data_IF_218353717639
#
_entry.id   IF_218353717639
#
_cell.length_a   1.000
_cell.length_b   1.000
_cell.length_c   1.000
_cell.angle_alpha   90.00
_cell.angle_beta   90.00
_cell.angle_gamma   90.00
#
_symmetry.space_group_name_H-M   'P 1'
#
loop_
_entity.id
_entity.type
_entity.pdbx_description
1 polymer ?
#
# COMPACT_ATOMS: atom_id res chain seq x y z
N UNK A 1 19.37 -0.40 25.37
CA UNK A 1 18.24 -1.18 25.68
C UNK A 1 18.89 -2.37 25.27
N UNK A 2 19.16 -3.83 26.66
CA UNK A 2 18.93 -4.95 25.80
C UNK A 2 18.17 -5.84 25.21
N UNK A 3 18.73 -6.39 24.00
CA UNK A 3 18.53 -7.29 22.63
C UNK A 3 17.69 -8.20 23.71
N UNK A 4 16.20 -8.22 23.79
CA UNK A 4 16.15 -9.73 23.74
C UNK A 4 16.37 -10.32 23.22
N UNK A 5 16.81 -11.95 23.65
CA UNK A 5 17.21 -12.60 22.93
C UNK A 5 15.75 -13.38 22.45
N UNK A 6 15.36 -13.56 21.07
CA UNK A 6 14.00 -14.17 20.80
C UNK A 6 14.53 -15.58 20.87
N UNK A 7 13.21 -16.30 21.40
CA UNK A 7 13.58 -17.50 21.34
C UNK A 7 13.76 -18.14 20.38
N UNK A 8 15.14 -19.52 20.37
CA UNK A 8 14.99 -20.34 18.65
C UNK A 8 13.76 -20.62 18.13
N UNK A 9 14.15 -20.69 16.75
CA UNK A 9 13.21 -21.27 16.22
C UNK A 9 12.65 -23.13 16.59
N UNK A 10 10.88 -23.07 16.74
CA UNK A 10 11.03 -24.86 17.43
C UNK A 10 11.06 -25.45 16.01
N UNK A 11 11.65 -26.72 15.70
CA UNK A 11 11.72 -27.88 14.60
C UNK A 11 10.47 -27.43 13.30
N UNK A 12 10.93 -27.01 12.79
CA UNK A 12 9.84 -27.18 11.23
C UNK A 12 9.41 -25.51 11.39
N UNK A 13 10.12 -24.59 12.22
CA UNK A 13 9.81 -23.16 11.64
C UNK A 13 11.16 -22.33 11.23
N UNK A 14 11.13 -22.33 9.58
CA UNK A 14 11.93 -21.29 9.15
C UNK A 14 12.08 -20.11 9.63
N UNK A 15 13.27 -19.14 9.54
CA UNK A 15 13.30 -17.87 10.26
C UNK A 15 14.14 -17.25 8.73
N UNK A 16 13.63 -15.81 8.48
CA UNK A 16 13.83 -14.89 7.72
C UNK A 16 15.47 -14.23 8.15
N UNK A 17 16.07 -14.80 7.30
CA UNK A 17 17.90 -14.73 7.46
C UNK A 17 18.27 -13.04 6.40
N UNK A 18 19.50 -12.93 6.93
CA UNK A 18 19.97 -11.64 5.51
C UNK A 18 20.26 -11.70 4.48
N UNK A 19 20.71 -13.25 4.71
CA UNK A 19 21.03 -14.49 3.17
C UNK A 19 19.50 -14.28 2.39
N UNK A 20 18.92 -14.65 2.58
CA UNK A 20 17.62 -15.05 2.30
C UNK A 20 16.54 -13.61 1.92
N UNK A 21 16.97 -12.34 2.77
CA UNK A 21 16.51 -11.00 2.59
C UNK A 21 17.49 -10.65 0.71
N UNK A 22 18.46 -10.77 1.29
CA UNK A 22 19.24 -10.87 0.00
C UNK A 22 19.48 -11.22 -1.32
N UNK A 23 18.53 -12.30 -1.15
CA UNK A 23 18.62 -13.57 -2.38
C UNK A 23 17.42 -13.27 -2.86
N UNK A 24 16.30 -12.96 -2.10
CA UNK A 24 15.20 -12.14 -2.61
C UNK A 24 15.21 -10.70 -3.37
N UNK A 25 15.94 -10.00 -2.51
CA UNK A 25 16.23 -8.76 -3.98
C UNK A 25 17.23 -8.13 -2.97
N UNK A 26 18.45 -7.90 -4.19
CA UNK A 26 19.77 -7.21 -3.76
C UNK A 26 19.58 -6.42 -3.64
N UNK A 27 19.23 -5.17 -4.07
CA UNK A 27 19.08 -3.43 -4.06
C UNK A 27 19.23 -3.05 -2.87
N UNK A 28 18.80 -3.95 -1.53
CA UNK A 28 19.11 -2.88 -0.36
C UNK A 28 20.30 -3.46 0.07
N UNK A 29 20.91 -2.25 1.24
CA UNK A 29 22.14 -2.36 2.00
C UNK A 29 22.00 -3.57 2.98
N UNK A 30 22.77 -4.06 3.53
CA UNK A 30 22.63 -5.25 4.57
C UNK A 30 22.20 -4.32 5.73
N UNK A 31 22.89 -3.24 6.13
CA UNK A 31 22.53 -2.79 7.40
C UNK A 31 20.61 -2.80 7.15
N UNK A 32 20.19 -2.12 6.02
CA UNK A 32 18.75 -2.07 5.86
C UNK A 32 18.35 -3.60 6.59
N UNK A 33 18.42 -4.56 5.63
CA UNK A 33 18.29 -6.14 6.04
C UNK A 33 18.26 -5.76 7.52
N UNK A 34 19.39 -5.94 8.35
CA UNK A 34 19.87 -5.86 9.47
C UNK A 34 18.75 -5.14 10.35
N UNK A 35 17.80 -3.99 10.32
CA UNK A 35 16.78 -3.50 10.58
C UNK A 35 15.72 -3.79 10.81
N UNK A 36 15.17 -4.49 9.32
CA UNK A 36 13.88 -5.23 9.05
C UNK A 36 13.52 -6.59 10.06
N UNK A 37 15.06 -7.27 9.76
CA UNK A 37 14.67 -9.04 9.96
C UNK A 37 13.99 -9.32 10.68
N UNK A 38 14.19 -8.42 12.16
CA UNK A 38 13.79 -8.75 13.41
C UNK A 38 12.17 -8.62 13.36
N UNK A 39 11.89 -7.56 12.91
CA UNK A 39 10.31 -7.65 12.82
C UNK A 39 9.83 -8.30 11.77
N UNK A 40 10.55 -9.06 10.31
CA UNK A 40 10.14 -9.86 9.91
C UNK A 40 9.73 -11.02 10.06
N UNK A 41 10.62 -11.83 11.30
CA UNK A 41 10.61 -12.93 11.70
C UNK A 41 9.58 -12.87 13.10
N UNK A 42 9.23 -11.57 13.30
CA UNK A 42 8.64 -11.50 14.45
C UNK A 42 6.93 -11.89 14.15
N UNK A 43 6.83 -10.81 12.95
CA UNK A 43 5.13 -10.80 12.59
C UNK A 43 4.77 -12.19 11.38
N UNK A 44 6.12 -12.69 11.19
CA UNK A 44 6.21 -14.19 10.37
C UNK A 44 5.76 -15.60 11.46
N UNK A 45 5.89 -15.17 12.67
CA UNK A 45 5.42 -15.89 13.96
C UNK A 45 3.98 -16.06 14.07
N UNK A 46 3.98 -14.57 14.50
CA UNK A 46 2.50 -14.25 15.04
C UNK A 46 1.19 -14.21 14.13
N UNK A 47 1.45 -13.92 12.49
CA UNK A 47 0.80 -14.87 11.15
C UNK A 47 0.81 -16.05 10.92
N UNK A 48 1.73 -16.84 11.31
CA UNK A 48 1.85 -17.79 11.07
C UNK A 48 2.57 -18.41 9.70
N UNK A 49 3.28 -17.30 8.86
CA UNK A 49 3.74 -17.32 8.45
C UNK A 49 5.96 -18.20 7.94
N UNK A 50 5.78 -19.14 8.44
CA UNK A 50 6.74 -19.34 9.05
C UNK A 50 7.12 -21.10 8.92
N UNK A 51 6.69 -21.68 8.01
CA UNK A 51 6.79 -22.33 6.92
C UNK A 51 8.00 -22.31 5.99
N UNK A 52 9.02 -22.93 5.70
CA UNK A 52 10.21 -22.35 4.65
C UNK A 52 8.96 -22.03 3.09
N UNK A 53 7.98 -22.60 2.51
CA UNK A 53 7.27 -22.46 1.26
C UNK A 53 6.43 -21.24 1.65
N UNK A 54 5.57 -20.70 3.01
CA UNK A 54 4.91 -19.74 3.14
C UNK A 54 5.61 -18.36 3.14
N UNK A 55 6.88 -18.29 3.69
CA UNK A 55 8.05 -17.11 3.52
C UNK A 55 8.28 -17.51 2.35
N UNK A 56 9.42 -18.18 1.43
CA UNK A 56 9.30 -18.05 0.31
C UNK A 56 8.53 -17.59 -0.91
N UNK A 57 7.44 -17.61 -0.67
CA UNK A 57 6.13 -16.85 -1.31
C UNK A 57 6.05 -15.34 -0.97
N UNK A 58 6.34 -15.32 0.55
CA UNK A 58 5.78 -14.24 1.08
C UNK A 58 6.98 -13.43 0.65
N UNK A 59 8.60 -13.60 0.61
CA UNK A 59 9.67 -12.93 0.55
C UNK A 59 9.45 -12.35 -1.00
N UNK A 60 9.13 -13.33 -1.64
CA UNK A 60 9.52 -13.46 -3.50
C UNK A 60 8.31 -12.21 -3.85
N UNK A 61 6.87 -11.92 -3.27
CA UNK A 61 5.85 -11.25 -3.00
C UNK A 61 6.56 -9.86 -2.53
N UNK A 62 6.46 -9.72 -1.40
CA UNK A 62 7.15 -8.22 -1.13
C UNK A 62 8.20 -7.71 -1.18
N UNK A 63 9.59 -8.67 -2.21
CA UNK A 63 10.32 -7.87 -2.82
C UNK A 63 10.35 -7.59 -4.10
N UNK A 64 8.94 -8.42 -4.80
CA UNK A 64 8.65 -7.93 -5.98
C UNK A 64 7.77 -6.24 -6.04
N UNK A 65 6.69 -6.36 -5.26
CA UNK A 65 5.82 -5.50 -5.06
C UNK A 65 6.76 -3.99 -4.62
N UNK A 66 7.31 -4.25 -3.85
CA UNK A 66 8.35 -2.95 -3.17
C UNK A 66 9.85 -2.85 -2.82
N UNK A 67 10.69 -3.70 -3.20
CA UNK A 67 11.76 -4.47 -3.16
C UNK A 67 12.24 -4.32 -1.45
N UNK A 68 11.09 -4.73 -0.14
CA UNK A 68 11.15 -4.41 0.74
C UNK A 68 11.18 -3.19 1.31
N UNK A 69 10.35 -2.04 1.23
CA UNK A 69 10.66 -1.04 0.77
C UNK A 69 9.10 -0.05 1.01
N UNK A 70 8.64 0.25 2.72
CA UNK A 70 7.34 0.88 2.43
C UNK A 70 7.29 2.25 1.95
N UNK A 71 6.09 2.39 1.00
CA UNK A 71 5.86 3.70 0.19
C UNK A 71 4.30 4.16 0.16
N UNK A 72 4.20 5.09 -0.08
CA UNK A 72 2.62 5.96 0.41
C UNK A 72 2.06 6.34 -1.42
N UNK A 73 1.13 6.40 -1.69
CA UNK A 73 0.87 7.18 -2.73
C UNK A 73 1.01 8.56 -2.90
N UNK A 74 1.97 9.68 -3.68
CA UNK A 74 2.07 10.46 -3.60
C UNK A 74 0.75 11.34 -4.04
N UNK A 75 -0.26 10.52 -5.25
CA UNK A 75 -1.35 11.73 -5.77
C UNK A 75 -0.86 12.85 -6.56
N UNK A 76 0.31 12.80 -6.33
CA UNK A 76 0.94 14.36 -7.73
C UNK A 76 0.93 14.59 -8.76
N UNK A 77 -0.33 14.80 -9.68
CA UNK A 77 -0.36 14.39 -11.05
C UNK A 77 -0.43 15.98 -11.91
N UNK A 78 0.13 15.84 -13.11
CA UNK A 78 -0.23 17.29 -14.05
C UNK A 78 -1.49 16.73 -14.46
N UNK A 79 -2.51 17.78 -14.87
CA UNK A 79 -3.56 17.54 -15.40
C UNK A 79 -3.40 16.33 -16.73
N UNK A 80 -2.86 16.43 -17.88
CA UNK A 80 -3.33 15.30 -18.83
C UNK A 80 -2.56 14.11 -18.14
N UNK A 81 -1.70 13.41 -17.19
CA UNK A 81 -1.27 12.10 -16.42
C UNK A 81 -2.45 12.23 -15.22
N UNK A 82 -3.39 12.51 -14.63
CA UNK A 82 -3.97 12.42 -13.74
C UNK A 82 -5.06 12.17 -14.69
N UNK A 83 -5.86 12.15 -15.73
CA UNK A 83 -6.94 11.77 -17.28
C UNK A 83 -5.89 10.88 -17.30
N UNK A 84 -4.67 10.49 -17.82
CA UNK A 84 -4.44 9.23 -18.51
C UNK A 84 -4.93 7.93 -17.29
N UNK A 85 -4.60 8.09 -16.14
CA UNK A 85 -4.08 7.25 -15.24
C UNK A 85 -6.08 6.90 -15.17
N UNK A 86 -6.45 8.07 -14.57
CA UNK A 86 -7.18 7.62 -13.83
C UNK A 86 -8.82 8.08 -14.48
N UNK A 87 -9.09 8.61 -15.81
CA UNK A 87 -10.05 9.34 -16.22
C UNK A 87 -10.69 8.43 -16.86
N UNK A 88 -10.32 7.47 -17.86
CA UNK A 88 -11.20 6.48 -18.45
C UNK A 88 -11.84 5.29 -18.20
N UNK A 89 -13.06 4.97 -18.77
CA UNK A 89 -13.40 3.72 -18.52
C UNK A 89 -12.60 2.53 -19.61
N UNK A 90 -12.36 1.47 -18.77
CA UNK A 90 -11.53 0.41 -18.88
C UNK A 90 -9.94 0.95 -18.89
N UNK A 91 -10.29 2.15 -18.39
CA UNK A 91 -8.05 2.42 -17.35
C UNK A 91 -7.47 3.08 -18.88
N UNK A 92 -6.14 3.07 -18.59
CA UNK A 92 -5.33 3.98 -19.00
C UNK A 92 -5.00 3.64 -20.64
N UNK A 93 -5.01 2.48 -21.20
CA UNK A 93 -5.46 2.19 -22.63
C UNK A 93 -6.48 2.97 -23.45
N UNK A 94 -7.25 3.11 -22.46
CA UNK A 94 -8.94 3.93 -23.34
C UNK A 94 -8.29 5.65 -23.77
N UNK A 95 -6.66 6.06 -22.88
CA UNK A 95 -6.86 7.24 -23.21
C UNK A 95 -5.83 7.94 -24.06
N UNK A 96 -6.28 8.37 -25.19
CA UNK A 96 -5.60 9.11 -26.45
C UNK A 96 -4.92 10.51 -25.74
N UNK A 97 -3.61 10.44 -26.17
CA UNK A 97 -2.29 11.22 -25.31
C UNK A 97 -2.55 12.13 -26.16
N UNK A 98 -2.85 12.50 -27.87
CA UNK A 98 -2.85 13.38 -28.43
C UNK A 98 -3.90 14.52 -28.73
N UNK A 99 -5.07 13.48 -28.34
CA UNK A 99 -6.43 13.84 -27.92
C UNK A 99 -6.49 14.79 -26.78
N UNK A 100 -6.43 14.53 -25.70
CA UNK A 100 -6.21 14.54 -24.24
C UNK A 100 -7.42 14.32 -23.72
N UNK A 101 -7.69 12.97 -24.20
CA UNK A 101 -9.17 12.30 -24.56
C UNK A 101 -9.34 11.15 -23.92
N UNK A 102 -10.87 10.25 -23.43
CA UNK A 102 -10.89 9.28 -23.79
C UNK A 102 -11.68 8.57 -24.97
N UNK A 103 -11.00 7.14 -25.19
CA UNK A 103 -11.63 6.69 -26.97
C UNK A 103 -13.26 6.75 -26.61
N UNK A 104 -13.93 6.72 -27.70
CA UNK A 104 -15.25 7.24 -27.55
C UNK A 104 -16.08 5.55 -27.43
N UNK A 105 -17.23 5.77 -26.49
CA UNK A 105 -17.95 4.54 -25.98
C UNK A 105 -18.67 4.47 -27.30
N UNK A 106 -19.55 3.24 -27.07
CA UNK A 106 -21.20 3.17 -28.28
C UNK A 106 -21.70 3.83 -28.29
N UNK A 107 -22.07 4.77 -27.68
CA UNK A 107 -22.49 6.42 -27.67
C UNK A 107 -22.07 7.31 -28.68
N UNK A 108 -20.93 7.10 -29.33
CA UNK A 108 -20.18 7.78 -29.64
C UNK A 108 -19.40 9.27 -29.33
N UNK A 109 -19.27 9.13 -27.69
CA UNK A 109 -19.27 9.89 -26.62
C UNK A 109 -18.04 9.20 -25.88
N UNK A 110 -17.03 10.13 -25.52
CA UNK A 110 -15.77 9.76 -24.58
C UNK A 110 -16.17 9.12 -23.75
N UNK A 111 -15.42 8.07 -23.71
CA UNK A 111 -15.94 6.99 -22.35
C UNK A 111 -15.31 7.20 -21.36
N UNK A 112 -15.35 8.91 -20.28
CA UNK A 112 -14.76 9.37 -19.27
C UNK A 112 -15.66 8.58 -18.44
N UNK A 113 -14.43 8.08 -17.18
CA UNK A 113 -14.98 7.37 -15.55
C UNK A 113 -15.14 8.60 -15.07
N UNK A 114 -14.29 9.77 -15.09
CA UNK A 114 -14.39 10.78 -14.08
C UNK A 114 -13.93 11.77 -14.85
N UNK A 115 -15.33 12.80 -15.00
CA UNK A 115 -15.62 13.89 -15.83
C UNK A 115 -14.85 15.20 -15.50
N UNK A 116 -14.86 15.44 -14.29
CA UNK A 116 -14.37 15.99 -13.35
C UNK A 116 -12.93 16.38 -13.95
N UNK A 117 -12.06 15.22 -14.10
CA UNK A 117 -10.73 15.65 -14.30
C UNK A 117 -10.83 16.64 -15.71
N UNK A 118 -11.62 16.74 -16.56
CA UNK A 118 -11.66 17.73 -17.45
C UNK A 118 -11.90 18.90 -17.24
N UNK A 119 -13.48 18.88 -16.37
CA UNK A 119 -14.27 19.95 -16.55
C UNK A 119 -13.61 20.73 -15.46
N UNK A 120 -12.90 20.17 -13.91
CA UNK A 120 -12.56 20.98 -12.96
C UNK A 120 -10.83 20.75 -12.61
N UNK A 121 -10.44 20.62 -13.93
CA UNK A 121 -8.95 20.00 -13.62
C UNK A 121 -7.67 20.91 -13.27
N UNK A 122 -7.68 22.27 -12.92
CA UNK A 122 -7.13 22.90 -12.13
C UNK A 122 -7.48 22.89 -10.45
N UNK A 123 -8.59 21.89 -9.63
CA UNK A 123 -8.73 21.49 -8.55
C UNK A 123 -7.79 20.49 -8.18
N UNK A 124 -7.78 19.71 -9.00
CA UNK A 124 -7.19 18.42 -9.11
C UNK A 124 -5.39 17.88 -9.44
N UNK A 125 -5.27 19.00 -10.78
CA UNK A 125 -4.19 18.59 -11.14
C UNK A 125 -3.05 19.31 -9.89
N UNK A 126 -1.82 18.58 -9.45
CA UNK A 126 -1.04 19.44 -8.63
C UNK A 126 -1.69 19.29 -7.05
N UNK A 127 -2.75 18.07 -6.92
CA UNK A 127 -3.40 18.38 -5.63
C UNK A 127 -4.29 17.21 -4.72
N UNK A 128 -3.19 16.59 -4.47
CA UNK A 128 -3.25 15.10 -4.41
C UNK A 128 -4.44 14.47 -2.99
N UNK A 129 -5.03 15.83 -2.08
CA UNK A 129 -5.91 15.11 -1.04
C UNK A 129 -7.27 15.34 -1.97
N UNK A 130 -7.65 16.47 -3.42
CA UNK A 130 -8.56 16.36 -3.67
C UNK A 130 -8.57 15.32 -5.28
N UNK A 131 -7.27 15.13 -5.69
CA UNK A 131 -7.49 13.42 -6.70
C UNK A 131 -7.92 12.46 -5.99
N UNK A 132 -6.86 12.31 -4.89
CA UNK A 132 -7.24 10.66 -4.60
C UNK A 132 -8.81 10.84 -3.95
N UNK A 133 -9.31 11.63 -3.06
CA UNK A 133 -10.46 11.67 -2.86
C UNK A 133 -11.54 11.59 -3.65
N UNK A 134 -11.40 12.17 -4.94
CA UNK A 134 -12.55 11.94 -6.05
C UNK A 134 -12.23 10.45 -6.32
N UNK A 135 -10.87 10.07 -6.32
CA UNK A 135 -10.51 8.71 -7.26
C UNK A 135 -11.16 7.45 -6.28
N UNK A 136 -11.17 7.53 -5.02
CA UNK A 136 -11.27 6.64 -4.39
C UNK A 136 -12.59 7.11 -3.10
N UNK A 137 -13.46 7.84 -3.76
CA UNK A 137 -14.57 8.08 -3.00
C UNK A 137 -15.60 7.29 -3.16
N UNK A 138 -16.50 6.47 -2.21
CA UNK A 138 -17.69 5.43 -2.17
C UNK A 138 -16.79 3.62 -2.42
N UNK A 139 -15.31 3.65 -2.40
CA UNK A 139 -14.70 2.82 -2.73
C UNK A 139 -14.01 2.01 -1.22
N UNK A 140 -14.50 1.04 -1.09
CA UNK A 140 -13.22 0.50 0.07
C UNK A 140 -13.27 0.94 1.72
N UNK A 141 -15.14 1.18 1.76
CA UNK A 141 -15.52 2.25 3.02
C UNK A 141 -15.07 3.39 3.26
N UNK A 142 -14.52 4.16 1.96
CA UNK A 142 -14.41 5.36 1.91
C UNK A 142 -15.57 6.24 1.76
N UNK A 143 -16.19 7.09 2.35
CA UNK A 143 -17.21 8.08 2.20
C UNK A 143 -16.85 8.96 0.86
N UNK A 144 -17.61 9.44 0.50
CA UNK A 144 -17.95 10.55 -0.57
C UNK A 144 -16.36 11.66 -0.86
N UNK A 145 -16.59 12.13 -1.93
CA UNK A 145 -15.30 13.16 -2.11
C UNK A 145 -15.09 13.79 -0.82
N UNK A 146 -16.04 14.56 -0.59
CA UNK A 146 -15.80 15.21 0.77
C UNK A 146 -15.64 15.39 2.00
N UNK A 147 -15.53 13.72 2.00
CA UNK A 147 -15.27 13.38 3.41
C UNK A 147 -13.23 13.26 3.33
N UNK A 148 -12.95 13.39 2.53
CA UNK A 148 -11.68 13.02 2.18
C UNK A 148 -11.18 11.87 2.35
N UNK A 149 -11.47 10.62 3.09
CA UNK A 149 -10.83 9.61 3.09
C UNK A 149 -10.38 8.94 1.94
N UNK A 150 -10.39 9.04 0.44
CA UNK A 150 -9.64 8.84 -0.38
C UNK A 150 -8.18 8.58 -0.18
N UNK A 151 -7.67 10.12 -0.13
CA UNK A 151 -6.54 10.58 0.28
C UNK A 151 -6.06 9.97 2.13
N UNK A 152 -6.94 10.47 2.91
CA UNK A 152 -6.44 9.72 4.22
C UNK A 152 -5.73 8.11 3.88
N UNK A 153 -7.35 7.31 3.67
CA UNK A 153 -6.94 5.90 3.65
C UNK A 153 -6.64 5.72 2.02
N UNK A 154 -5.32 6.14 1.05
CA UNK A 154 -4.39 6.27 0.06
C UNK A 154 -3.53 5.04 0.38
N UNK A 155 -2.51 4.56 -0.54
CA UNK A 155 -2.07 2.85 -0.51
C UNK A 155 -0.81 3.52 0.31
N UNK A 156 -0.60 2.47 1.21
CA UNK A 156 0.85 2.73 2.28
C UNK A 156 1.24 1.30 2.23
N UNK A 157 2.38 1.25 2.61
CA UNK A 157 3.30 -0.15 3.23
C UNK A 157 4.03 -0.69 2.12
N UNK A 158 4.03 -2.12 2.19
CA UNK A 158 5.59 -2.93 1.66
C UNK A 158 3.72 -3.55 0.47
N UNK A 159 2.88 -3.79 0.78
CA UNK A 159 1.80 -4.18 -0.41
C UNK A 159 0.53 -3.22 -0.93
N UNK A 160 1.11 -1.88 -0.31
CA UNK A 160 -0.48 -0.98 -0.76
C UNK A 160 -1.77 -1.23 -0.12
N UNK A 161 -1.68 -1.36 1.45
CA UNK A 161 -2.81 -1.04 2.08
C UNK A 161 -3.89 0.27 1.70
N UNK A 162 -4.97 0.20 1.40
CA UNK A 162 -5.54 1.19 0.93
C UNK A 162 -6.94 0.79 0.96
N UNK A 163 -7.63 2.22 1.39
CA UNK A 163 -9.27 1.83 1.90
C UNK A 163 -9.69 1.69 3.26
N UNK A 164 -10.31 2.46 3.79
CA UNK A 164 -11.06 2.62 5.44
C UNK A 164 -11.37 1.30 5.75
N UNK A 165 -12.03 0.35 4.94
CA UNK A 165 -12.43 -1.07 5.68
C UNK A 165 -10.76 -2.00 5.79
N UNK A 166 -9.80 -1.56 4.56
CA UNK A 166 -8.72 -1.88 4.62
C UNK A 166 -7.76 -2.06 6.29
N UNK A 167 -7.99 -0.40 6.33
CA UNK A 167 -7.39 0.29 7.48
C UNK A 167 -8.04 -0.28 8.88
N UNK A 168 -8.99 -0.78 8.79
CA UNK A 168 -10.18 -1.11 10.23
C UNK A 168 -9.61 -2.62 10.59
N UNK A 169 -9.75 -3.12 8.81
CA UNK A 169 -9.48 -4.93 9.34
C UNK A 169 -8.07 -5.20 9.88
N UNK A 170 -6.99 -4.54 9.68
CA UNK A 170 -5.80 -3.93 10.21
C UNK A 170 -5.52 -3.86 11.34
N UNK A 171 -6.35 -2.83 11.84
CA UNK A 171 -6.48 -2.61 13.23
C UNK A 171 -7.15 -3.50 13.72
N UNK A 172 -7.86 -4.27 13.58
CA UNK A 172 -8.06 -5.29 14.30
C UNK A 172 -7.44 -6.76 14.18
N UNK A 173 -7.15 -6.99 13.23
CA UNK A 173 -5.89 -7.71 12.78
C UNK A 173 -4.47 -7.63 13.81
N UNK A 174 -4.15 -6.40 14.06
CA UNK A 174 -2.85 -5.93 14.38
C UNK A 174 -3.22 -6.02 16.54
N UNK A 175 -4.43 -5.71 17.04
CA UNK A 175 -4.96 -5.65 17.89
C UNK A 175 -4.99 -6.66 18.69
N UNK A 176 -5.42 -7.38 17.66
CA UNK A 176 -5.69 -9.48 18.25
C UNK A 176 -4.38 -10.10 18.31
N UNK A 177 -3.04 -9.55 17.60
CA UNK A 177 -2.42 -10.09 17.32
C UNK A 177 -0.55 -9.96 18.64
N UNK A 178 -1.17 -8.51 19.29
CA UNK A 178 -0.18 -7.64 19.59
C UNK A 178 -0.94 -6.91 20.83
N UNK A 179 -1.81 -7.74 21.38
CA UNK A 179 -2.56 -6.71 22.76
C UNK A 179 -2.03 -5.90 23.32
N UNK A 180 -0.33 -5.71 23.40
CA UNK A 180 0.16 -5.28 24.47
C UNK A 180 0.69 -3.86 23.85
N UNK A 181 0.55 -3.81 22.35
CA UNK A 181 0.50 -2.52 21.68
C UNK A 181 -0.77 -2.19 20.93
N UNK A 182 -1.69 -1.65 21.14
CA UNK A 182 -2.73 -1.41 20.68
C UNK A 182 -2.63 -0.46 19.92
N UNK A 183 -3.24 -0.14 18.55
CA UNK A 183 -2.94 1.12 17.48
C UNK A 183 -4.06 1.07 16.91
N UNK A 184 -4.79 2.15 16.86
CA UNK A 184 -5.96 2.47 15.73
C UNK A 184 -5.31 2.75 14.36
N UNK A 185 -5.26 2.49 13.37
CA UNK A 185 -4.59 2.70 11.99
C UNK A 185 -6.13 3.77 11.34
N UNK A 186 -6.66 3.39 11.41
CA UNK A 186 -8.19 4.21 10.83
C UNK A 186 -8.14 5.90 11.74
N UNK A 187 -7.73 5.58 12.90
CA UNK A 187 -7.14 7.76 13.57
C UNK A 187 -5.96 7.84 12.84
N UNK A 188 -4.37 6.93 12.69
CA UNK A 188 -3.36 7.09 12.71
C UNK A 188 -2.80 6.33 11.30
N UNK A 189 -3.42 6.63 10.13
CA UNK A 189 -3.30 5.85 9.21
C UNK A 189 -1.28 6.07 8.52
N UNK A 190 -1.04 7.23 8.74
CA UNK A 190 0.51 7.90 8.12
C UNK A 190 1.12 6.90 9.21
N UNK A 191 0.87 6.23 10.42
CA UNK A 191 1.60 5.33 10.74
C UNK A 191 2.36 3.95 10.49
N UNK A 192 1.60 3.86 8.84
CA UNK A 192 2.23 3.21 8.08
C UNK A 192 3.75 3.59 7.20
N UNK A 193 3.79 4.62 7.62
CA UNK A 193 4.94 5.31 6.82
C UNK A 193 5.94 5.37 8.11
N UNK A 194 5.69 6.18 9.12
CA UNK A 194 6.40 6.77 10.31
C UNK A 194 7.32 5.59 10.88
N UNK A 195 6.80 4.49 11.00
CA UNK A 195 7.12 3.24 11.88
C UNK A 195 6.91 2.61 10.85
N UNK A 196 8.27 1.60 10.73
CA UNK A 196 8.52 0.74 9.76
C UNK A 196 8.30 -0.84 9.96
N UNK A 197 8.06 -0.93 11.92
CA UNK A 197 7.32 -2.33 12.02
C UNK A 197 6.28 -2.63 12.17
N UNK A 198 5.24 -1.43 11.32
CA UNK A 198 3.64 -1.40 11.08
C UNK A 198 3.64 -1.43 9.53
N UNK A 199 4.80 -0.81 9.30
CA UNK A 199 4.87 -1.05 7.66
C UNK A 199 5.03 -2.35 6.81
N UNK A 200 5.81 -3.21 7.69
CA UNK A 200 6.17 -4.69 7.60
C UNK A 200 5.00 -5.54 7.71
N UNK A 201 4.37 -5.07 9.30
CA UNK A 201 3.44 -5.99 9.41
C UNK A 201 2.01 -6.01 8.48
N UNK A 202 1.73 -4.61 7.51
CA UNK A 202 0.43 -4.48 6.96
C UNK A 202 0.86 -5.30 5.84
N UNK A 203 2.02 -6.27 5.71
CA UNK A 203 2.05 -7.09 4.47
C UNK A 203 1.73 -8.51 4.65
N UNK A 204 1.71 -8.79 6.18
CA UNK A 204 1.42 -9.97 6.48
C UNK A 204 -0.28 -10.38 6.46
#
# INVERSE_FOLDING_TARGET
MPRSQQPLPQAGQAAVTLALLQAADATNSESYYAAIVDALNDYARRYAVHTPLRLAHFLAQIGHESAFRAAEENGNYSAPRMREIFGCRGGRLQYDRTADECRLGPDGQPARLRPKLWSEADSYAGNPERLLSYVYANRLGNGDEASGDGYRYRGRGLIQLTGKTNYAAFTDAHNARTPTDPVDFVAQPELLMSELKYAIESAF
#
